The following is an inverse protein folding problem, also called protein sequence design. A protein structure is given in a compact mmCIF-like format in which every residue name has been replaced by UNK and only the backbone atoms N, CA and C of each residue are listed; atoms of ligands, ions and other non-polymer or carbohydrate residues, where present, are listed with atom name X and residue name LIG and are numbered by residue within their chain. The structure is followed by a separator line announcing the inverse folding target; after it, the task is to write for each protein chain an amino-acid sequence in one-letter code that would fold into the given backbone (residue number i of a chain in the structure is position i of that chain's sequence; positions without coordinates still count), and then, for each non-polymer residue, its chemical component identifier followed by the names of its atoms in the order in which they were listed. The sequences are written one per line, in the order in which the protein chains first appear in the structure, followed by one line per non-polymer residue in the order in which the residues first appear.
data_IF_267190859866
#
_entry.id   IF_267190859866
#
_cell.length_a   1.000
_cell.length_b   1.000
_cell.length_c   1.000
_cell.angle_alpha   90.00
_cell.angle_beta   90.00
_cell.angle_gamma   90.00
#
_symmetry.space_group_name_H-M   'P 1'
#
loop_
_entity.id
_entity.type
_entity.pdbx_description
1 polymer ?
#
# COMPACT_ATOMS: atom_id res chain seq x y z
N UNK A 1 -17.95 18.62 -22.83
CA UNK A 1 -18.58 19.02 -21.53
C UNK A 1 -17.14 19.15 -20.18
N UNK A 2 -16.76 20.17 -19.72
CA UNK A 2 -15.61 20.36 -18.63
C UNK A 2 -16.58 19.47 -17.63
N UNK A 3 -16.00 18.41 -17.58
CA UNK A 3 -15.89 17.50 -15.97
C UNK A 3 -15.16 18.16 -14.72
N UNK A 4 -16.24 18.57 -13.84
CA UNK A 4 -16.03 18.99 -12.50
C UNK A 4 -16.05 18.09 -11.59
N UNK A 5 -15.84 18.33 -10.36
CA UNK A 5 -16.23 16.94 -9.13
C UNK A 5 -17.50 17.36 -8.74
N UNK A 6 -18.28 18.34 -9.10
CA UNK A 6 -19.77 18.93 -8.83
C UNK A 6 -20.42 18.21 -9.65
N UNK A 7 -20.23 18.33 -10.94
CA UNK A 7 -21.22 17.93 -12.23
C UNK A 7 -21.18 16.41 -12.37
N UNK A 8 -20.43 15.56 -11.96
CA UNK A 8 -20.26 14.41 -11.56
C UNK A 8 -21.57 13.29 -11.39
N UNK A 9 -21.81 12.33 -11.96
CA UNK A 9 -23.08 11.58 -11.90
C UNK A 9 -22.92 10.03 -12.37
N UNK A 10 -23.70 9.15 -11.60
CA UNK A 10 -23.04 7.41 -11.69
C UNK A 10 -22.84 7.32 -13.06
N UNK A 11 -24.28 7.98 -14.55
CA UNK A 11 -24.19 7.35 -15.62
C UNK A 11 -22.82 7.81 -16.13
N UNK A 12 -22.04 8.62 -15.42
CA UNK A 12 -20.69 9.43 -16.47
C UNK A 12 -19.49 7.96 -16.08
N UNK A 13 -19.71 7.06 -15.21
CA UNK A 13 -18.78 5.79 -14.99
C UNK A 13 -19.12 4.66 -15.94
N UNK A 14 -20.21 4.61 -16.77
CA UNK A 14 -20.52 3.71 -17.36
C UNK A 14 -20.09 4.20 -18.65
N UNK A 15 -18.85 3.05 -19.00
CA UNK A 15 -18.10 3.57 -20.25
C UNK A 15 -19.08 2.97 -21.61
N UNK A 16 -20.23 2.10 -21.91
CA UNK A 16 -21.07 2.58 -22.65
C UNK A 16 -22.03 3.57 -23.22
N UNK A 17 -21.97 4.83 -21.86
CA UNK A 17 -22.55 5.62 -22.16
C UNK A 17 -21.51 6.81 -22.47
N UNK A 18 -20.60 6.34 -22.94
CA UNK A 18 -19.21 7.32 -23.82
C UNK A 18 -18.56 6.86 -25.09
N UNK A 19 -18.78 8.21 -26.13
CA UNK A 19 -18.53 7.99 -27.31
C UNK A 19 -17.74 9.05 -27.83
N UNK A 20 -16.45 8.01 -28.44
CA UNK A 20 -15.74 8.99 -29.31
C UNK A 20 -15.90 9.23 -30.31
N UNK A 21 -15.56 10.85 -31.20
CA UNK A 21 -15.89 11.25 -32.00
C UNK A 21 -14.57 11.63 -32.79
N UNK A 22 -13.95 10.59 -33.58
CA UNK A 22 -12.83 10.80 -34.11
C UNK A 22 -12.56 11.89 -35.64
N UNK A 23 -12.25 13.54 -34.89
CA UNK A 23 -12.01 13.88 -36.09
C UNK A 23 -10.82 13.88 -37.23
N UNK A 24 -11.04 12.50 -37.76
CA UNK A 24 -9.69 12.77 -39.02
C UNK A 24 -10.39 12.50 -40.56
N UNK A 25 -9.45 13.32 -41.20
CA UNK A 25 -9.32 13.65 -42.90
C UNK A 25 -10.06 14.48 -43.12
N UNK A 26 -11.41 14.55 -43.89
CA UNK A 26 -11.73 15.69 -44.98
C UNK A 26 -13.74 16.25 -44.43
N UNK A 27 -13.13 15.53 -43.01
CA UNK A 27 -15.12 15.88 -42.31
C UNK A 27 -15.31 17.34 -42.00
N UNK A 28 -16.72 17.42 -42.74
CA UNK A 28 -17.20 18.81 -42.28
C UNK A 28 -17.75 18.80 -41.29
N UNK A 29 -17.05 20.18 -40.22
CA UNK A 29 -17.46 19.95 -38.72
C UNK A 29 -18.67 21.48 -39.51
N UNK A 30 -19.32 21.42 -38.84
CA UNK A 30 -20.90 22.63 -38.67
C UNK A 30 -20.24 23.82 -37.67
N UNK A 31 -20.94 24.54 -37.94
CA UNK A 31 -20.53 26.20 -36.85
C UNK A 31 -21.15 25.85 -35.65
N UNK A 32 -20.82 25.82 -34.75
CA UNK A 32 -20.38 25.44 -33.31
C UNK A 32 -20.00 24.95 -32.45
N UNK A 33 -19.83 23.57 -33.54
CA UNK A 33 -19.26 22.33 -32.98
C UNK A 33 -17.57 22.40 -32.44
N UNK A 34 -17.49 21.57 -31.55
CA UNK A 34 -15.97 22.02 -30.89
C UNK A 34 -15.09 21.04 -31.49
N UNK A 35 -14.01 21.88 -32.00
CA UNK A 35 -13.14 21.12 -33.25
C UNK A 35 -11.72 20.88 -32.20
N UNK A 36 -11.36 22.02 -31.33
CA UNK A 36 -10.13 21.06 -30.38
C UNK A 36 -10.25 21.39 -28.56
N UNK A 37 -9.78 21.03 -27.74
CA UNK A 37 -9.26 21.49 -26.89
C UNK A 37 -8.02 21.68 -26.06
N UNK A 38 -7.94 23.02 -25.64
CA UNK A 38 -6.68 23.70 -25.19
C UNK A 38 -6.70 23.36 -23.45
N UNK A 39 -5.70 22.75 -23.54
CA UNK A 39 -5.43 22.50 -21.98
C UNK A 39 -4.25 23.39 -21.58
N UNK A 40 -4.32 24.32 -20.48
CA UNK A 40 -3.61 25.49 -20.17
C UNK A 40 -2.87 25.06 -19.00
N UNK A 41 -3.16 24.04 -18.29
CA UNK A 41 -2.79 23.76 -16.52
C UNK A 41 -2.64 22.04 -16.73
N UNK A 42 -1.24 21.45 -16.16
CA UNK A 42 -1.05 20.43 -15.83
C UNK A 42 -1.87 19.67 -15.06
N UNK A 43 -2.50 20.69 -13.99
CA UNK A 43 -3.35 19.51 -13.03
C UNK A 43 -4.44 19.74 -13.22
N UNK A 44 -4.82 18.06 -12.97
CA UNK A 44 -6.25 16.90 -13.51
C UNK A 44 -6.51 16.09 -12.25
N UNK A 45 -7.36 15.87 -12.74
CA UNK A 45 -8.23 14.75 -11.54
C UNK A 45 -8.64 13.55 -11.79
N UNK A 46 -8.26 12.26 -11.47
CA UNK A 46 -8.94 11.26 -11.32
C UNK A 46 -10.42 10.79 -10.37
N UNK A 47 -11.43 11.06 -11.15
CA UNK A 47 -12.16 10.44 -10.21
C UNK A 47 -12.93 9.30 -9.85
N UNK A 48 -13.28 8.50 -8.71
CA UNK A 48 -13.13 7.39 -8.30
C UNK A 48 -14.45 7.28 -7.50
N UNK A 49 -15.31 6.28 -7.83
CA UNK A 49 -16.73 5.97 -7.00
C UNK A 49 -16.16 5.32 -6.23
N UNK A 50 -16.04 5.32 -4.87
CA UNK A 50 -15.61 3.74 -3.72
C UNK A 50 -16.25 3.58 -3.15
N UNK A 51 -16.27 1.94 -2.57
CA UNK A 51 -17.33 0.69 -2.27
C UNK A 51 -17.28 1.55 -0.76
N UNK A 52 -18.70 1.39 0.25
CA UNK A 52 -18.50 1.87 1.88
C UNK A 52 -17.51 1.69 2.55
N UNK A 53 -16.48 0.21 2.06
CA UNK A 53 -15.45 0.19 3.23
C UNK A 53 -13.93 0.26 2.62
N UNK A 54 -13.82 0.96 1.03
CA UNK A 54 -12.86 1.86 1.00
C UNK A 54 -13.05 3.28 1.18
N UNK A 55 -14.28 3.82 1.18
CA UNK A 55 -14.54 4.90 2.10
C UNK A 55 -14.01 5.05 3.61
N UNK A 56 -14.59 4.06 4.37
CA UNK A 56 -14.37 4.02 5.66
C UNK A 56 -13.09 3.99 6.12
N UNK A 57 -12.04 3.12 4.92
CA UNK A 57 -10.44 3.03 5.03
C UNK A 57 -10.01 4.42 4.82
N UNK A 58 -10.59 5.22 3.81
CA UNK A 58 -9.41 6.43 3.76
C UNK A 58 -10.50 7.36 4.57
N UNK A 59 -11.54 7.77 5.16
CA UNK A 59 -11.82 8.51 6.44
C UNK A 59 -11.19 8.21 7.41
N UNK A 60 -10.66 6.95 8.04
CA UNK A 60 -9.74 6.41 9.54
C UNK A 60 -8.88 7.37 9.02
N UNK A 61 -8.27 6.93 7.36
CA UNK A 61 -6.47 7.07 7.19
C UNK A 61 -6.44 8.72 7.04
N UNK A 62 -7.32 9.82 6.79
CA UNK A 62 -7.53 11.15 7.12
C UNK A 62 -7.71 11.73 8.20
N UNK A 63 -8.27 10.86 9.20
CA UNK A 63 -7.83 11.41 10.62
C UNK A 63 -8.44 12.62 10.70
N UNK A 64 -9.36 13.01 10.20
CA UNK A 64 -10.21 14.08 10.39
C UNK A 64 -9.36 15.59 9.04
N UNK A 65 -8.86 14.86 8.64
CA UNK A 65 -8.38 16.29 7.49
C UNK A 65 -9.10 16.08 6.34
N UNK A 66 -9.11 17.09 5.68
CA UNK A 66 -9.54 17.68 4.31
C UNK A 66 -8.98 16.33 3.37
N UNK A 67 -7.82 16.21 3.50
CA UNK A 67 -7.22 15.71 2.27
C UNK A 67 -6.00 14.19 2.77
N UNK A 68 -5.73 13.46 1.42
CA UNK A 68 -4.69 12.93 1.98
C UNK A 68 -4.13 12.50 0.73
N UNK A 69 -2.34 12.39 1.11
CA UNK A 69 -1.61 12.24 -0.10
C UNK A 69 -1.87 10.51 -0.44
N UNK A 70 -1.78 9.98 -1.05
CA UNK A 70 -1.96 8.69 -2.23
C UNK A 70 -0.95 8.88 -3.18
N UNK A 71 -0.38 7.57 -3.40
CA UNK A 71 0.15 7.10 -4.27
C UNK A 71 -0.98 6.24 -5.24
N UNK A 72 -0.77 6.04 -6.92
CA UNK A 72 -1.44 5.62 -7.45
C UNK A 72 -0.97 5.18 -8.67
N UNK A 73 -1.05 3.99 -8.89
CA UNK A 73 -0.06 3.35 -10.13
C UNK A 73 -1.30 3.27 -11.71
N UNK A 74 -1.09 3.93 -12.32
CA UNK A 74 -1.56 4.04 -13.61
C UNK A 74 -1.40 2.47 -14.68
N UNK A 75 -2.32 1.42 -14.88
CA UNK A 75 -1.97 0.41 -15.74
C UNK A 75 -1.75 0.32 -17.41
N UNK A 76 -2.00 1.40 -17.63
CA UNK A 76 -1.07 1.86 -18.76
C UNK A 76 -0.25 1.50 -19.18
N UNK A 77 1.01 2.23 -18.26
CA UNK A 77 2.18 2.26 -18.52
C UNK A 77 2.61 1.84 -17.16
N UNK A 78 2.37 1.38 -15.96
CA UNK A 78 2.62 1.31 -15.19
C UNK A 78 3.84 2.16 -14.36
N UNK A 79 3.10 3.45 -14.49
CA UNK A 79 3.24 4.35 -13.83
C UNK A 79 2.87 4.76 -12.25
N UNK A 80 4.00 5.23 -11.25
CA UNK A 80 3.38 5.37 -10.34
C UNK A 80 3.12 6.94 -9.45
N UNK A 81 2.01 7.48 -9.65
CA UNK A 81 2.09 8.95 -9.74
C UNK A 81 1.66 8.87 -8.31
N UNK A 82 2.39 10.35 -7.43
CA UNK A 82 1.54 10.68 -6.25
C UNK A 82 0.34 11.74 -6.39
N UNK A 83 -0.47 11.56 -5.68
CA UNK A 83 -2.03 12.62 -5.85
C UNK A 83 -2.75 12.96 -4.75
N UNK A 84 -2.92 14.26 -4.41
CA UNK A 84 -3.72 14.66 -3.52
C UNK A 84 -5.29 14.33 -3.62
N UNK A 85 -5.56 13.34 -2.60
CA UNK A 85 -7.18 12.92 -2.71
C UNK A 85 -7.88 13.26 -2.14
N UNK A 86 -9.34 13.74 -2.03
CA UNK A 86 -10.31 14.53 -1.17
C UNK A 86 -11.59 13.37 -1.52
N UNK A 87 -12.57 13.26 -0.51
CA UNK A 87 -13.32 12.54 -0.82
C UNK A 87 -14.75 13.92 -0.81
N UNK A 88 -15.77 13.26 -1.39
CA UNK A 88 -16.60 13.88 -1.66
C UNK A 88 -18.42 13.27 -1.89
N UNK A 89 -19.16 13.20 -0.75
CA UNK A 89 -20.45 12.59 -0.95
C UNK A 89 -21.18 13.38 -1.76
N UNK A 90 -22.13 12.63 -2.53
CA UNK A 90 -22.85 13.25 -3.50
C UNK A 90 -24.30 11.77 -3.16
N UNK A 91 -25.71 12.68 -2.61
CA UNK A 91 -26.31 11.62 -2.68
C UNK A 91 -26.02 10.69 -1.54
N UNK A 92 -25.64 9.18 -1.98
CA UNK A 92 -25.18 7.99 -0.91
C UNK A 92 -24.08 7.14 -1.67
N UNK A 93 -23.63 8.24 -2.63
CA UNK A 93 -22.06 7.89 -2.93
C UNK A 93 -21.24 8.44 -2.38
N UNK A 94 -20.00 7.92 -2.17
CA UNK A 94 -18.59 8.17 -1.77
C UNK A 94 -17.53 8.22 -2.80
N UNK A 95 -17.36 9.74 -3.23
CA UNK A 95 -16.50 9.55 -4.77
C UNK A 95 -14.43 10.12 -4.04
N UNK A 96 -13.89 9.34 -4.16
CA UNK A 96 -12.78 10.29 -4.40
C UNK A 96 -11.92 10.85 -6.05
N UNK A 97 -12.14 12.35 -5.51
CA UNK A 97 -11.16 13.20 -6.37
C UNK A 97 -9.65 13.78 -5.90
N UNK A 98 -8.51 12.24 -7.01
CA UNK A 98 -7.27 12.34 -7.01
C UNK A 98 -6.56 13.57 -7.71
N UNK A 99 -6.23 14.99 -7.16
CA UNK A 99 -5.73 15.69 -8.17
C UNK A 99 -4.22 15.65 -8.39
N UNK A 100 -3.38 15.61 -9.62
CA UNK A 100 -2.41 15.33 -9.74
C UNK A 100 -1.59 16.66 -10.48
N UNK A 101 -0.12 17.18 -10.25
CA UNK A 101 0.14 17.97 -10.58
C UNK A 101 1.32 18.05 -11.95
N UNK A 102 1.40 16.81 -12.59
CA UNK A 102 2.09 16.24 -13.35
C UNK A 102 1.56 15.34 -14.45
N UNK A 103 1.96 15.33 -15.05
CA UNK A 103 1.62 14.03 -16.22
C UNK A 103 0.39 13.91 -17.18
N UNK A 104 -0.28 14.83 -17.08
CA UNK A 104 -1.12 15.16 -17.83
C UNK A 104 -1.41 14.80 -18.89
N UNK A 105 -0.58 14.98 -19.78
CA UNK A 105 -0.25 14.70 -21.59
C UNK A 105 -0.28 13.58 -21.14
N UNK A 106 -0.07 12.40 -20.80
CA UNK A 106 0.13 10.72 -20.60
C UNK A 106 -1.42 10.04 -20.77
N UNK A 107 -2.23 11.23 -20.18
CA UNK A 107 -3.48 10.40 -19.83
C UNK A 107 -4.91 11.52 -20.65
N UNK A 108 -4.28 12.50 -21.35
CA UNK A 108 -5.18 13.26 -21.63
C UNK A 108 -5.93 13.43 -22.89
N UNK A 109 -6.24 11.94 -23.84
CA UNK A 109 -6.93 11.26 -24.72
C UNK A 109 -7.51 10.36 -23.70
N UNK A 110 -7.50 10.35 -22.81
CA UNK A 110 -8.56 9.14 -22.13
C UNK A 110 -9.32 9.78 -21.52
N UNK A 111 -10.68 9.10 -21.33
CA UNK A 111 -12.23 9.45 -20.47
C UNK A 111 -11.74 8.61 -19.13
N UNK A 112 -11.47 7.27 -19.29
CA UNK A 112 -11.21 6.32 -18.36
C UNK A 112 -9.82 5.65 -18.49
N UNK A 113 -9.26 5.48 -17.16
CA UNK A 113 -7.81 5.17 -16.74
C UNK A 113 -8.57 3.84 -15.62
N UNK A 114 -7.33 2.98 -16.00
CA UNK A 114 -7.53 1.37 -14.54
C UNK A 114 -6.12 2.34 -14.17
N UNK A 115 -6.70 2.36 -12.58
CA UNK A 115 -5.56 2.68 -11.48
C UNK A 115 -5.48 1.80 -10.46
N UNK A 116 -4.57 1.47 -9.81
CA UNK A 116 -4.30 0.78 -8.36
C UNK A 116 -4.19 1.99 -7.18
N UNK A 117 -4.73 1.62 -6.42
CA UNK A 117 -4.57 2.77 -4.88
C UNK A 117 -3.13 2.10 -3.91
N UNK A 118 -2.45 2.66 -3.90
CA UNK A 118 -0.97 1.66 -2.87
C UNK A 118 -1.44 2.59 -1.67
N UNK A 119 -1.81 2.07 -1.06
CA UNK A 119 -2.59 1.84 0.34
C UNK A 119 -1.25 0.82 1.39
N UNK A 120 -0.14 2.18 1.36
CA UNK A 120 0.55 1.91 2.42
C UNK A 120 0.43 1.43 3.79
N UNK A 121 -0.01 0.20 4.48
CA UNK A 121 -0.16 0.77 5.87
C UNK A 121 0.75 0.74 6.72
N UNK A 122 1.61 0.35 6.17
CA UNK A 122 3.44 0.65 7.08
C UNK A 122 4.14 1.54 7.00
N UNK A 123 4.66 2.40 7.36
CA UNK A 123 5.82 3.44 6.86
C UNK A 123 7.17 3.05 7.41
N UNK A 124 7.52 2.37 6.44
CA UNK A 124 9.25 1.59 6.57
C UNK A 124 10.08 2.32 6.12
N UNK A 125 11.60 1.51 6.60
CA UNK A 125 12.99 2.36 5.09
C UNK A 125 12.81 1.10 4.23
N UNK A 126 12.90 1.51 3.06
CA UNK A 126 13.30 0.95 1.55
C UNK A 126 14.38 0.56 1.81
N UNK A 127 14.84 -0.50 1.89
CA UNK A 127 16.02 -1.38 1.60
C UNK A 127 16.11 -2.16 0.26
N UNK A 128 17.51 -2.13 -0.23
CA UNK A 128 17.41 -2.79 -1.31
C UNK A 128 17.42 -4.11 -1.22
N UNK A 129 16.65 -5.19 -1.83
CA UNK A 129 16.11 -6.42 -1.45
C UNK A 129 17.40 -7.35 -1.36
N UNK A 130 18.62 -7.27 -2.22
CA UNK A 130 19.83 -7.70 -1.76
C UNK A 130 20.39 -7.82 -0.31
N UNK A 131 20.03 -6.58 0.11
CA UNK A 131 20.55 -6.28 1.59
C UNK A 131 19.66 -7.77 1.99
N UNK A 132 18.68 -8.62 1.93
CA UNK A 132 17.76 -9.16 3.09
C UNK A 132 18.42 -10.35 2.95
N UNK A 133 18.84 -11.31 3.51
CA UNK A 133 19.00 -12.19 4.29
C UNK A 133 18.46 -13.06 4.96
N UNK A 134 18.58 -14.55 4.48
CA UNK A 134 17.57 -15.72 5.36
C UNK A 134 18.33 -16.04 6.35
N UNK A 135 18.28 -16.19 7.56
CA UNK A 135 19.09 -17.50 8.90
C UNK A 135 17.94 -17.92 9.27
N UNK A 136 18.55 -19.18 9.56
CA UNK A 136 17.92 -20.17 9.85
C UNK A 136 17.98 -19.84 11.98
N UNK A 137 16.52 -20.06 12.61
CA UNK A 137 16.53 -19.40 13.56
C UNK A 137 15.71 -20.22 14.91
N UNK A 138 15.70 -19.97 15.92
CA UNK A 138 14.44 -20.86 16.66
C UNK A 138 13.63 -19.97 17.47
N UNK A 139 12.41 -20.18 16.85
CA UNK A 139 11.59 -18.70 17.83
C UNK A 139 11.00 -19.72 19.46
N UNK A 140 10.88 -19.10 20.43
CA UNK A 140 10.99 -19.61 21.42
C UNK A 140 9.90 -18.04 22.57
N UNK A 141 8.94 -18.81 22.98
CA UNK A 141 8.46 -17.33 24.40
C UNK A 141 9.73 -16.79 24.74
N UNK A 142 9.82 -15.03 25.08
CA UNK A 142 10.79 -14.40 25.80
C UNK A 142 11.07 -14.63 27.33
N UNK A 143 9.87 -15.17 27.37
CA UNK A 143 10.12 -15.77 29.22
C UNK A 143 10.83 -16.91 29.45
N UNK A 144 10.65 -18.09 28.16
CA UNK A 144 11.94 -19.02 28.26
C UNK A 144 13.61 -18.66 28.52
N UNK A 145 13.68 -17.46 28.18
CA UNK A 145 15.12 -17.11 27.77
C UNK A 145 15.05 -16.21 29.82
N UNK A 146 16.43 -16.42 30.25
CA UNK A 146 16.83 -16.48 31.72
C UNK A 146 18.06 -16.60 31.86
N UNK A 147 18.87 -16.01 33.32
CA UNK A 147 20.07 -15.26 32.68
C UNK A 147 20.75 -16.55 33.60
N UNK A 148 21.87 -17.32 33.18
CA UNK A 148 22.34 -18.36 34.13
C UNK A 148 23.85 -18.52 33.91
N UNK A 149 24.30 -19.82 34.40
CA UNK A 149 25.82 -20.23 34.07
C UNK A 149 26.76 -19.69 34.85
N UNK A 150 27.93 -20.15 34.82
CA UNK A 150 28.91 -19.37 35.91
C UNK A 150 29.05 -17.82 35.47
N UNK A 151 28.80 -17.19 33.92
CA UNK A 151 29.38 -16.25 33.42
C UNK A 151 27.52 -15.07 33.70
N UNK A 152 26.54 -15.78 33.77
CA UNK A 152 25.52 -14.92 34.04
C UNK A 152 25.24 -14.40 32.63
N UNK A 153 25.25 -15.72 31.63
CA UNK A 153 24.67 -15.32 30.23
C UNK A 153 23.13 -15.39 30.11
N UNK A 154 22.96 -14.73 28.95
CA UNK A 154 21.33 -14.99 28.45
C UNK A 154 21.53 -17.16 27.93
N UNK A 155 20.19 -17.23 28.38
CA UNK A 155 20.07 -18.42 27.97
C UNK A 155 18.80 -19.42 28.28
N UNK A 156 18.87 -20.25 28.06
CA UNK A 156 17.57 -21.85 27.89
C UNK A 156 17.84 -22.54 28.54
N UNK A 157 16.97 -23.34 28.89
CA UNK A 157 17.04 -24.59 30.37
C UNK A 157 16.59 -25.52 28.91
N UNK A 158 17.57 -26.23 28.96
CA UNK A 158 17.13 -27.41 27.97
C UNK A 158 17.13 -29.22 28.70
N UNK A 159 15.57 -30.00 28.73
CA UNK A 159 15.66 -31.05 29.56
C UNK A 159 15.62 -31.65 28.21
N UNK A 160 16.55 -32.84 28.66
CA UNK A 160 16.68 -33.69 28.08
C UNK A 160 16.66 -35.36 28.66
N UNK A 161 15.73 -36.42 28.39
CA UNK A 161 15.56 -37.53 29.08
C UNK A 161 15.77 -38.58 28.48
N UNK A 162 17.29 -39.28 28.92
CA UNK A 162 17.92 -40.82 28.70
C UNK A 162 17.42 -41.83 29.21
N UNK A 163 17.11 -42.85 28.95
CA UNK A 163 16.90 -44.41 30.12
C UNK A 163 15.93 -43.47 31.26
N UNK A 164 15.01 -42.96 31.05
CA UNK A 164 14.42 -42.91 32.02
C UNK A 164 15.10 -41.83 33.21
N UNK A 165 16.31 -41.37 32.99
CA UNK A 165 16.98 -40.13 33.96
C UNK A 165 16.49 -38.89 33.00
N UNK A 166 15.88 -37.81 33.80
CA UNK A 166 15.82 -36.57 33.10
C UNK A 166 17.31 -35.49 34.00
N UNK A 167 17.62 -34.93 33.01
CA UNK A 167 18.56 -33.95 33.38
C UNK A 167 18.25 -32.44 32.91
N UNK A 168 18.56 -31.27 33.46
CA UNK A 168 18.47 -30.11 32.84
C UNK A 168 19.83 -29.68 32.69
N UNK A 169 19.47 -28.80 31.35
CA UNK A 169 21.14 -27.68 31.20
C UNK A 169 20.86 -26.69 30.82
N UNK A 170 21.57 -25.68 31.47
CA UNK A 170 21.49 -24.53 30.95
C UNK A 170 22.27 -24.44 29.71
N UNK A 171 21.90 -23.64 28.36
CA UNK A 171 22.49 -23.26 27.28
C UNK A 171 22.69 -22.28 27.12
N UNK A 172 23.48 -21.18 27.05
CA UNK A 172 24.06 -19.78 26.47
C UNK A 172 23.19 -20.13 24.94
N UNK A 173 22.69 -18.68 24.63
CA UNK A 173 22.38 -18.77 23.58
C UNK A 173 22.71 -17.20 23.00
N UNK A 174 22.38 -16.98 21.73
CA UNK A 174 22.62 -16.11 20.75
C UNK A 174 21.02 -15.21 20.25
N UNK A 175 20.81 -14.05 21.23
CA UNK A 175 19.47 -13.55 20.82
C UNK A 175 19.91 -12.71 19.49
N UNK A 176 18.91 -13.22 18.35
CA UNK A 176 19.03 -12.18 17.08
C UNK A 176 18.16 -11.28 16.92
N UNK A 177 17.21 -11.31 17.19
CA UNK A 177 16.01 -10.47 17.57
C UNK A 177 14.53 -10.79 18.37
N UNK A 178 14.38 -9.46 19.47
CA UNK A 178 13.46 -9.88 19.87
C UNK A 178 12.03 -9.12 19.79
N UNK A 179 10.81 -9.61 19.24
CA UNK A 179 10.02 -9.15 19.24
C UNK A 179 8.52 -9.12 20.58
N UNK A 180 8.79 -8.17 21.09
CA UNK A 180 7.89 -7.40 22.28
C UNK A 180 6.60 -7.71 21.79
N UNK A 181 5.83 -7.56 21.04
CA UNK A 181 4.68 -7.51 20.83
C UNK A 181 3.90 -8.77 20.62
N UNK A 182 4.74 -9.88 19.87
CA UNK A 182 4.60 -11.36 20.02
C UNK A 182 5.09 -11.76 21.08
N UNK A 183 5.94 -11.45 21.99
CA UNK A 183 6.42 -12.07 23.03
C UNK A 183 7.52 -13.18 22.77
N UNK A 184 7.92 -12.72 21.34
CA UNK A 184 8.87 -14.13 20.80
C UNK A 184 10.29 -13.66 20.68
N UNK A 185 11.40 -14.34 20.92
CA UNK A 185 12.59 -13.99 20.77
C UNK A 185 13.56 -15.18 19.62
N UNK A 186 13.94 -14.42 18.69
CA UNK A 186 14.52 -15.40 17.61
C UNK A 186 15.60 -15.80 18.09
N UNK A 187 16.31 -16.77 18.43
CA UNK A 187 17.51 -17.36 18.47
C UNK A 187 18.69 -17.80 17.54
N UNK A 188 19.78 -17.95 17.96
CA UNK A 188 21.06 -18.42 16.79
C UNK A 188 21.04 -19.97 17.12
N UNK A 189 20.83 -20.43 15.86
CA UNK A 189 20.78 -22.13 15.84
C UNK A 189 22.68 -22.67 15.98
N UNK A 190 23.39 -21.73 16.17
CA UNK A 190 24.97 -22.17 16.16
C UNK A 190 25.22 -23.00 17.74
N UNK A 191 24.65 -22.80 18.83
CA UNK A 191 24.81 -23.14 19.79
C UNK A 191 23.56 -23.96 20.35
N UNK A 192 22.53 -24.44 19.55
CA UNK A 192 20.95 -24.96 19.93
C UNK A 192 20.98 -26.48 19.29
N UNK A 193 22.18 -26.60 18.14
CA UNK A 193 22.56 -28.31 17.09
C UNK A 193 22.74 -29.42 18.31
N UNK A 194 21.20 -29.89 18.03
CA UNK A 194 21.89 -31.34 19.04
C UNK A 194 23.33 -32.10 18.37
N UNK A 195 23.80 -32.28 19.06
CA UNK A 195 25.05 -33.11 19.53
C UNK A 195 24.36 -34.44 19.65
#
# INVERSE_FOLDING_TARGET
ENLTTDNITDEMFDKANYSVTELSGNQKIDAGQPVYRLVTDEEWTVTVRLTSDLAQTFQTKMNGEDSLSVEVRFLKDNKDLWGTMRLTEKKNDIYANITFKDSMIRYADERFVNIELILEDESGLKIPKTSVTEKDCYAVPIDYITSGGASQNEGVYRQTTKKGKTTTEFIPVTIINEDTESGIAYLDTENLKKS
#
